data_IF_296825656690
#
_entry.id   IF_296825656690
#
_cell.length_a   1.000
_cell.length_b   1.000
_cell.length_c   1.000
_cell.angle_alpha   90.00
_cell.angle_beta   90.00
_cell.angle_gamma   90.00
#
_symmetry.space_group_name_H-M   'P 1'
#
loop_
_entity.id
_entity.type
_entity.pdbx_description
1 polymer ?
#
# COMPACT_ATOMS: atom_id res chain seq x y z
N UNK A 1 -3.69 8.74 7.81
CA UNK A 1 -3.65 8.86 9.57
C UNK A 1 -2.78 8.68 9.79
N UNK A 2 -1.95 9.79 11.40
CA UNK A 2 -0.63 9.99 11.63
C UNK A 2 0.45 8.62 11.73
N UNK A 3 1.49 8.37 11.47
CA UNK A 3 2.66 7.62 11.69
C UNK A 3 2.96 6.93 12.79
N UNK A 4 2.40 7.42 13.89
CA UNK A 4 2.12 6.54 15.28
C UNK A 4 1.26 5.77 15.23
N UNK A 5 0.08 5.94 14.75
CA UNK A 5 -1.13 5.11 14.62
C UNK A 5 -0.75 3.86 14.06
N UNK A 6 -0.13 3.84 12.57
CA UNK A 6 0.02 3.24 11.56
C UNK A 6 1.07 1.79 12.42
N UNK A 7 2.15 2.43 13.11
CA UNK A 7 2.93 2.10 13.97
C UNK A 7 2.37 0.80 15.37
N UNK A 8 1.90 1.78 15.72
CA UNK A 8 0.58 0.74 16.87
C UNK A 8 0.16 -0.63 16.26
N UNK A 9 -0.30 0.11 15.53
CA UNK A 9 -1.26 -0.89 14.61
C UNK A 9 -0.73 -2.12 14.13
N UNK A 10 0.27 -2.05 13.28
CA UNK A 10 1.09 -3.01 13.17
C UNK A 10 1.91 -3.76 14.35
N UNK A 11 2.35 -3.06 15.56
CA UNK A 11 2.71 -3.91 16.48
C UNK A 11 1.73 -4.60 16.88
N UNK A 12 0.43 -4.37 16.77
CA UNK A 12 -0.50 -5.20 17.51
C UNK A 12 -0.95 -6.42 16.15
N UNK A 13 -1.11 -6.31 15.12
CA UNK A 13 -0.76 -7.06 14.47
C UNK A 13 0.12 -8.41 14.57
N UNK A 14 1.04 -7.78 15.37
CA UNK A 14 2.33 -8.74 15.41
C UNK A 14 3.26 -8.66 14.55
N UNK A 15 3.40 -7.52 13.77
CA UNK A 15 4.45 -7.73 13.03
C UNK A 15 6.24 -6.87 13.62
N UNK A 16 6.82 -6.88 12.81
CA UNK A 16 8.20 -6.71 13.88
C UNK A 16 8.29 -4.85 13.63
N UNK A 17 9.44 -4.35 14.61
CA UNK A 17 9.27 -3.16 13.74
C UNK A 17 10.01 -2.42 12.80
N UNK A 18 11.12 -3.67 12.74
CA UNK A 18 11.73 -3.52 11.64
C UNK A 18 11.35 -3.38 10.15
N UNK A 19 10.09 -4.55 9.95
CA UNK A 19 9.44 -4.55 8.71
C UNK A 19 8.36 -3.68 8.98
N UNK A 20 8.04 -2.95 9.82
CA UNK A 20 6.46 -2.14 9.60
C UNK A 20 7.24 -0.78 8.51
N UNK A 21 8.21 -0.16 9.41
CA UNK A 21 9.19 0.90 9.51
C UNK A 21 9.84 0.66 7.89
N UNK A 22 10.39 -0.19 7.81
CA UNK A 22 10.78 -0.68 6.07
C UNK A 22 9.76 -0.36 5.37
N UNK A 23 8.74 -0.89 5.32
CA UNK A 23 7.45 -1.11 4.44
C UNK A 23 6.45 0.53 4.37
N UNK A 24 6.83 1.12 5.47
CA UNK A 24 6.59 2.82 5.85
C UNK A 24 7.42 3.77 5.30
N UNK A 25 8.23 3.84 5.67
CA UNK A 25 9.56 4.09 4.81
C UNK A 25 9.67 3.96 2.99
N UNK A 26 9.55 2.97 2.56
CA UNK A 26 9.21 2.42 0.92
C UNK A 26 8.32 3.13 0.68
N UNK A 27 6.98 3.37 1.28
CA UNK A 27 5.65 3.74 0.81
C UNK A 27 5.66 5.55 0.62
N UNK A 28 6.38 5.50 1.90
CA UNK A 28 6.65 7.11 2.40
C UNK A 28 7.71 7.95 1.02
N UNK A 29 8.72 7.09 0.48
CA UNK A 29 9.47 7.32 0.02
C UNK A 29 9.31 7.48 -1.90
N UNK A 30 8.17 6.46 -1.62
CA UNK A 30 7.15 6.63 -3.04
C UNK A 30 6.30 7.89 -3.26
N UNK A 31 5.68 8.43 -2.29
CA UNK A 31 5.14 9.32 -2.05
C UNK A 31 5.70 10.54 -1.89
N UNK A 32 6.87 11.18 -1.35
CA UNK A 32 7.55 12.01 -1.04
C UNK A 32 8.46 12.25 -1.32
N UNK A 33 9.02 11.05 -2.65
CA UNK A 33 10.06 11.69 -3.76
C UNK A 33 11.57 11.48 -2.84
N UNK A 34 11.37 10.77 -1.98
CA UNK A 34 12.98 10.70 -1.07
C UNK A 34 13.73 9.26 -1.65
N UNK A 35 14.90 9.37 -1.23
CA UNK A 35 15.71 7.80 -1.94
C UNK A 35 14.99 6.26 -1.70
N UNK A 36 15.05 5.80 -2.80
CA UNK A 36 14.34 4.45 -2.24
C UNK A 36 15.46 3.58 -1.91
N UNK A 37 14.74 2.28 -1.33
CA UNK A 37 16.23 1.44 -0.65
C UNK A 37 16.43 1.18 -2.37
N UNK A 38 17.95 0.62 -2.08
CA UNK A 38 18.42 0.01 -3.55
C UNK A 38 18.10 -0.82 -3.86
N UNK A 39 18.05 -2.23 -3.48
CA UNK A 39 17.30 -3.13 -3.16
C UNK A 39 15.77 -3.17 -4.11
N UNK A 40 15.40 -2.29 -3.56
CA UNK A 40 13.69 -1.96 -4.99
C UNK A 40 13.97 -1.14 -6.11
N UNK A 41 15.41 -0.58 -5.76
CA UNK A 41 15.37 0.04 -7.40
C UNK A 41 15.49 -1.06 -8.63
N UNK A 42 16.55 -2.26 -7.64
CA UNK A 42 17.35 -3.02 -8.22
C UNK A 42 16.38 -4.57 -8.88
N UNK A 43 15.36 -4.13 -8.68
CA UNK A 43 13.93 -5.13 -8.59
C UNK A 43 13.22 -4.16 -9.52
N UNK A 44 13.00 -2.73 -9.34
CA UNK A 44 12.03 -2.53 -10.36
C UNK A 44 12.55 -2.22 -12.11
N UNK A 45 14.04 -2.20 -11.78
CA UNK A 45 14.88 -2.34 -13.14
C UNK A 45 14.37 -3.53 -13.82
N UNK A 46 14.68 -4.83 -12.93
CA UNK A 46 14.77 -5.86 -13.35
C UNK A 46 13.65 -6.27 -13.61
N UNK A 47 12.36 -6.22 -13.08
CA UNK A 47 11.28 -6.25 -13.94
C UNK A 47 10.39 -5.20 -15.20
N UNK A 48 11.22 -4.12 -15.06
CA UNK A 48 10.88 -3.25 -16.02
C UNK A 48 11.74 -3.74 -17.26
N UNK A 49 12.52 -4.72 -17.05
CA UNK A 49 13.09 -5.48 -18.48
C UNK A 49 12.71 -6.51 -18.49
N UNK A 50 12.18 -7.49 -17.94
CA UNK A 50 11.11 -8.53 -18.09
C UNK A 50 9.70 -8.05 -18.61
N UNK A 51 8.97 -6.82 -18.53
CA UNK A 51 8.10 -6.46 -18.61
C UNK A 51 8.34 -5.95 -20.43
N UNK A 52 9.49 -5.54 -20.68
CA UNK A 52 9.64 -4.76 -22.14
C UNK A 52 9.81 -6.38 -23.20
N UNK A 53 10.76 -7.41 -22.33
CA UNK A 53 10.50 -8.69 -23.22
C UNK A 53 9.39 -9.69 -23.09
N UNK A 54 8.84 -9.33 -22.56
CA UNK A 54 6.84 -9.75 -22.80
C UNK A 54 6.29 -8.94 -23.72
N UNK A 55 6.03 -7.83 -23.14
CA UNK A 55 5.22 -6.57 -24.02
C UNK A 55 5.60 -5.76 -24.78
N UNK A 56 6.68 -5.60 -25.04
CA UNK A 56 7.71 -5.02 -25.87
C UNK A 56 8.26 -3.76 -25.23
N UNK A 57 9.14 -2.94 -26.02
CA UNK A 57 10.03 -2.29 -25.19
C UNK A 57 9.29 -0.67 -24.90
N UNK A 58 7.70 -0.44 -25.88
CA UNK A 58 7.23 0.84 -25.31
C UNK A 58 6.86 1.05 -24.06
N UNK A 59 6.54 -0.44 -23.56
CA UNK A 59 6.10 -0.49 -22.02
C UNK A 59 7.34 -0.34 -21.58
N UNK A 60 8.54 -0.62 -21.13
CA UNK A 60 9.17 -0.55 -20.20
C UNK A 60 9.74 0.83 -20.01
N UNK A 61 9.63 1.63 -21.05
CA UNK A 61 9.71 3.19 -21.62
C UNK A 61 8.85 3.89 -20.96
N UNK A 62 7.33 3.38 -20.53
CA UNK A 62 6.48 4.15 -19.58
C UNK A 62 6.61 3.90 -18.38
N UNK A 63 7.07 2.17 -18.01
CA UNK A 63 6.82 1.85 -16.54
C UNK A 63 7.62 2.79 -15.62
N UNK A 64 9.29 2.15 -16.24
CA UNK A 64 10.33 2.77 -15.08
C UNK A 64 10.29 4.29 -14.85
N UNK A 65 9.70 4.84 -15.84
CA UNK A 65 9.95 6.32 -15.24
C UNK A 65 8.45 6.64 -14.26
N UNK A 66 7.58 5.81 -14.56
CA UNK A 66 6.28 5.64 -13.66
C UNK A 66 6.74 5.74 -12.42
N UNK A 67 7.57 4.50 -12.09
CA UNK A 67 8.17 4.26 -10.86
C UNK A 67 9.21 4.59 -10.07
N UNK A 68 10.36 5.24 -10.72
CA UNK A 68 11.21 6.10 -10.58
C UNK A 68 11.24 7.63 -10.51
N UNK A 69 10.24 7.68 -11.29
CA UNK A 69 10.13 9.55 -11.05
C UNK A 69 9.48 9.66 -10.35
N UNK A 70 9.47 10.45 -9.23
CA UNK A 70 9.40 11.16 -7.77
C UNK A 70 8.24 12.01 -8.31
N UNK A 71 7.75 12.48 -9.12
CA UNK A 71 6.72 13.88 -9.18
C UNK A 71 5.39 13.52 -9.83
N UNK A 72 5.19 12.16 -10.70
CA UNK A 72 3.93 12.08 -10.85
C UNK A 72 2.77 11.34 -10.48
N UNK A 73 3.20 10.42 -9.19
CA UNK A 73 2.50 10.43 -8.04
C UNK A 73 2.09 11.00 -7.05
N UNK A 74 1.99 12.24 -7.18
CA UNK A 74 1.82 13.26 -6.11
C UNK A 74 0.28 13.96 -6.41
N UNK A 75 -0.51 13.85 -7.46
CA UNK A 75 -1.88 14.58 -7.44
C UNK A 75 -2.97 13.45 -8.09
N UNK A 76 -2.80 12.45 -9.11
CA UNK A 76 -3.81 11.56 -9.43
C UNK A 76 -4.10 9.88 -9.17
N UNK A 77 -2.85 9.51 -8.12
CA UNK A 77 -3.34 8.01 -8.59
C UNK A 77 -5.00 7.42 -7.75
N UNK A 78 -6.07 8.06 -7.81
CA UNK A 78 -7.19 7.88 -7.41
C UNK A 78 -7.98 7.99 -8.38
N UNK A 79 -8.16 7.87 -9.55
CA UNK A 79 -8.94 8.14 -10.34
C UNK A 79 -8.33 7.59 -11.81
N UNK A 80 -8.35 5.87 -12.25
CA UNK A 80 -9.01 5.62 -13.69
C UNK A 80 -7.92 4.27 -13.83
N UNK A 81 -9.02 3.48 -14.89
CA UNK A 81 -8.53 1.95 -14.40
C UNK A 81 -7.55 1.85 -15.54
N UNK A 82 -6.38 1.37 -14.75
CA UNK A 82 -4.97 1.40 -15.35
C UNK A 82 -4.01 2.69 -15.13
N UNK A 83 -3.77 3.25 -14.03
CA UNK A 83 -3.30 4.52 -13.96
C UNK A 83 -1.37 4.14 -13.35
N UNK A 84 -0.96 4.65 -13.50
CA UNK A 84 0.86 4.87 -13.51
C UNK A 84 0.14 4.15 -11.85
N UNK A 85 -0.25 4.51 -10.59
CA UNK A 85 -0.44 4.37 -9.64
C UNK A 85 -0.97 2.78 -9.20
N UNK A 86 -1.30 2.24 -10.18
CA UNK A 86 -1.97 0.82 -9.87
C UNK A 86 -0.96 -0.04 -10.64
N UNK A 87 0.04 0.40 -11.29
CA UNK A 87 1.34 -0.25 -11.69
C UNK A 87 2.51 -0.34 -10.95
N UNK A 88 2.34 1.00 -9.88
CA UNK A 88 3.50 1.24 -9.01
C UNK A 88 3.20 -0.15 -7.20
N UNK A 89 1.88 0.22 -7.20
CA UNK A 89 1.23 -0.45 -6.48
C UNK A 89 1.70 -1.78 -6.44
N UNK A 90 1.33 -2.52 -7.40
CA UNK A 90 1.27 -4.11 -7.90
C UNK A 90 3.24 -4.39 -8.22
N UNK A 91 4.07 -3.36 -8.37
CA UNK A 91 5.27 -3.89 -8.61
C UNK A 91 5.86 -3.74 -6.88
N UNK A 92 5.41 -2.78 -6.40
CA UNK A 92 5.41 -2.97 -4.88
C UNK A 92 5.40 -3.89 -4.42
N UNK A 93 4.11 -4.39 -3.84
CA UNK A 93 3.53 -5.66 -3.42
C UNK A 93 4.27 -6.69 -4.09
N UNK A 94 4.87 -6.95 -5.31
CA UNK A 94 5.84 -8.00 -6.19
C UNK A 94 6.73 -8.09 -5.27
N UNK A 95 7.53 -6.69 -5.35
CA UNK A 95 8.49 -6.78 -4.31
C UNK A 95 8.60 -7.20 -2.81
N UNK A 96 7.63 -6.74 -2.28
CA UNK A 96 7.30 -6.84 -0.97
C UNK A 96 6.90 -8.38 -0.48
N UNK A 97 6.38 -9.15 -1.79
CA UNK A 97 5.80 -10.65 -1.40
C UNK A 97 6.90 -11.37 -1.38
N UNK A 98 8.53 -10.68 -2.51
CA UNK A 98 9.89 -11.70 -2.17
C UNK A 98 10.46 -11.21 -0.61
N UNK A 99 10.32 -10.73 0.56
CA UNK A 99 10.72 -10.05 1.25
C UNK A 99 9.69 -10.80 2.31
N UNK A 100 8.53 -11.41 2.45
CA UNK A 100 8.05 -12.18 3.40
C UNK A 100 6.79 -11.95 3.49
N UNK A 101 6.06 -12.64 4.47
CA UNK A 101 4.09 -12.19 4.56
C UNK A 101 4.06 -11.01 5.19
N UNK A 102 4.47 -10.73 6.29
CA UNK A 102 4.60 -9.82 7.13
C UNK A 102 4.58 -8.32 6.79
N UNK A 103 5.74 -8.26 4.98
CA UNK A 103 5.90 -7.27 4.71
C UNK A 103 4.45 -6.51 4.05
N UNK A 104 4.17 -8.13 3.37
CA UNK A 104 2.74 -7.82 2.63
C UNK A 104 1.65 -7.36 3.40
N UNK A 105 1.46 -7.88 4.87
CA UNK A 105 0.22 -7.91 5.81
C UNK A 105 0.65 -5.82 6.42
N UNK A 106 1.63 -5.79 5.97
CA UNK A 106 1.79 -4.33 6.70
C UNK A 106 1.57 -3.41 5.98
N UNK A 107 1.94 -3.72 4.50
CA UNK A 107 1.32 -3.17 3.75
C UNK A 107 0.11 -2.83 3.15
N UNK A 108 -0.76 -4.12 3.28
CA UNK A 108 -2.22 -4.17 3.29
C UNK A 108 -2.49 -3.39 4.44
N UNK A 109 -1.99 -3.38 5.86
CA UNK A 109 -3.14 -2.54 7.04
C UNK A 109 -2.36 -1.21 6.69
N UNK A 110 -1.23 -0.95 6.21
CA UNK A 110 -1.28 0.48 6.22
C UNK A 110 -2.01 1.44 5.03
N UNK A 111 -2.19 0.53 3.74
CA UNK A 111 -3.04 0.76 2.47
C UNK A 111 -4.95 1.16 3.40
N UNK A 112 -5.20 0.18 4.49
CA UNK A 112 -6.34 0.02 5.03
C UNK A 112 -6.44 1.17 6.00
N UNK A 113 -5.42 1.46 6.70
CA UNK A 113 -5.81 2.56 7.68
C UNK A 113 -5.89 3.94 6.67
N UNK A 114 -5.16 3.76 5.93
CA UNK A 114 -5.04 5.55 4.98
C UNK A 114 -6.70 5.39 4.60
N UNK A 115 -6.90 4.30 3.67
CA UNK A 115 -8.51 4.16 3.26
C UNK A 115 -9.39 4.80 3.77
N UNK A 116 -9.19 3.94 5.11
CA UNK A 116 -10.73 4.32 6.28
C UNK A 116 -10.35 5.82 6.81
N UNK A 117 -9.41 5.76 6.79
CA UNK A 117 -8.57 7.93 7.69
C UNK A 117 -9.17 8.66 6.24
N UNK A 118 -8.86 8.48 5.00
CA UNK A 118 -9.10 9.42 4.19
C UNK A 118 -10.63 9.79 3.41
N UNK A 119 -11.41 8.07 3.62
CA UNK A 119 -13.21 8.42 3.56
C UNK A 119 -13.94 8.59 4.73
N UNK A 120 -13.60 8.61 6.38
CA UNK A 120 -14.17 8.63 7.28
C UNK A 120 -15.22 9.85 6.96
N UNK A 121 -15.36 10.74 6.61
CA UNK A 121 -16.30 12.12 6.53
C UNK A 121 -17.08 11.60 4.79
N UNK A 122 -16.72 10.55 4.07
CA UNK A 122 -17.76 10.60 3.13
C UNK A 122 -19.13 9.90 3.48
N UNK A 123 -20.00 10.41 4.31
CA UNK A 123 -21.43 9.88 5.03
C UNK A 123 -21.39 8.43 5.04
N UNK A 124 -20.49 7.90 4.94
CA UNK A 124 -20.87 5.64 5.09
C UNK A 124 -20.43 5.05 6.34
N UNK A 125 -20.81 4.17 6.75
CA UNK A 125 -20.34 3.60 7.69
C UNK A 125 -19.02 3.21 7.88
N UNK A 126 -18.46 2.92 8.91
CA UNK A 126 -17.04 2.10 8.41
C UNK A 126 -17.34 0.63 7.85
N UNK A 127 -18.33 0.10 8.44
CA UNK A 127 -18.50 -1.14 8.26
C UNK A 127 -18.50 -1.04 5.85
N UNK A 128 -19.65 -0.40 5.86
CA UNK A 128 -19.54 0.14 4.18
C UNK A 128 -18.42 0.50 3.71
N UNK A 129 -17.59 1.13 4.22
CA UNK A 129 -15.56 1.01 4.00
C UNK A 129 -15.13 0.03 4.29
N UNK A 130 -15.03 -0.91 4.50
CA UNK A 130 -14.19 -2.17 5.09
C UNK A 130 -14.50 -2.40 3.55
N UNK A 131 -16.07 -3.17 3.37
CA UNK A 131 -16.13 -3.75 2.46
C UNK A 131 -16.01 -3.54 0.92
N UNK A 132 -16.21 -1.88 0.42
CA UNK A 132 -15.60 -1.20 -0.67
C UNK A 132 -14.39 -1.77 -0.70
N UNK A 133 -13.52 -1.59 0.55
CA UNK A 133 -11.62 -1.82 0.23
C UNK A 133 -11.87 -3.13 -0.20
N UNK A 134 -12.37 -4.57 0.48
CA UNK A 134 -12.45 -5.96 0.04
C UNK A 134 -12.44 -6.32 -1.76
N UNK A 135 -13.53 -5.06 -1.62
CA UNK A 135 -14.33 -5.34 -3.26
C UNK A 135 -12.85 -5.17 -4.71
N UNK A 136 -11.99 -3.95 -3.93
CA UNK A 136 -10.88 -3.03 -4.99
C UNK A 136 -9.71 -4.33 -4.53
N UNK A 137 -9.36 -4.97 -4.02
CA UNK A 137 -8.11 -5.61 -3.85
C UNK A 137 -7.88 -7.04 -3.40
N UNK A 138 -6.47 -7.84 -3.77
CA UNK A 138 -7.07 -9.11 -3.92
C UNK A 138 -6.91 -10.12 -2.47
N UNK A 139 -7.47 -10.99 -2.31
CA UNK A 139 -8.68 -11.73 -1.23
C UNK A 139 -8.34 -12.01 0.06
N UNK A 140 -6.97 -12.54 -0.23
CA UNK A 140 -6.03 -13.29 0.96
C UNK A 140 -5.68 -12.09 2.23
N UNK A 141 -4.57 -11.01 1.51
CA UNK A 141 -4.04 -10.72 2.79
C UNK A 141 -5.17 -9.27 3.16
N UNK A 142 -5.87 -9.01 1.63
CA UNK A 142 -6.73 -8.03 2.29
C UNK A 142 -7.60 -8.08 3.37
N UNK A 143 -8.38 -9.19 3.07
CA UNK A 143 -9.31 -9.69 4.00
C UNK A 143 -9.15 -10.24 5.47
N UNK A 144 -7.65 -11.01 5.82
CA UNK A 144 -7.06 -10.96 6.93
C UNK A 144 -6.88 -9.95 7.86
N UNK A 145 -6.35 -8.58 6.99
CA UNK A 145 -5.97 -7.21 7.83
C UNK A 145 -7.71 -6.47 7.86
N UNK A 146 -8.67 -6.65 7.02
CA UNK A 146 -10.10 -6.25 7.73
C UNK A 146 -10.70 -7.05 8.96
N UNK A 147 -10.45 -8.23 8.83
CA UNK A 147 -10.95 -9.58 9.80
C UNK A 147 -10.41 -8.85 11.44
N UNK A 148 -8.93 -8.66 11.48
CA UNK A 148 -8.15 -8.13 12.13
C UNK A 148 -8.90 -7.02 12.79
N UNK A 149 -8.66 -5.48 12.31
CA UNK A 149 -9.40 -4.34 11.83
C UNK A 149 -10.68 -4.64 12.47
N UNK A 150 -11.73 -5.70 12.26
CA UNK A 150 -12.98 -5.45 12.34
C UNK A 150 -13.52 -6.14 13.79
N UNK A 151 -12.16 -6.87 14.20
CA UNK A 151 -12.58 -7.93 15.75
C UNK A 151 -12.90 -6.77 16.63
N UNK A 152 -13.95 -7.00 17.32
CA UNK A 152 -14.63 -6.18 18.35
C UNK A 152 -13.64 -5.37 19.14
N UNK A 153 -12.51 -5.94 19.89
CA UNK A 153 -11.84 -4.64 20.25
C UNK A 153 -11.17 -3.77 19.62
N UNK A 154 -10.54 -4.28 18.49
CA UNK A 154 -10.18 -3.37 17.22
C UNK A 154 -11.08 -2.76 17.00
N UNK A 155 -12.10 -2.82 16.45
CA UNK A 155 -12.92 -1.70 15.85
C UNK A 155 -13.08 -0.71 16.89
N UNK A 156 -13.62 -0.86 17.97
CA UNK A 156 -13.72 0.55 18.97
C UNK A 156 -12.84 1.00 19.16
N UNK A 157 -10.93 0.86 18.79
CA UNK A 157 -10.56 0.94 19.38
C UNK A 157 -9.85 1.88 18.12
N UNK A 158 -10.45 1.75 16.77
CA UNK A 158 -9.86 2.23 15.27
C UNK A 158 -11.23 3.07 15.31
N UNK A 159 -12.49 3.14 15.82
CA UNK A 159 -13.35 4.24 15.35
C UNK A 159 -12.98 5.54 15.88
N UNK A 160 -12.25 5.28 17.41
CA UNK A 160 -11.40 6.59 18.13
C UNK A 160 -10.58 6.88 17.61
N UNK A 161 -9.47 6.60 17.04
CA UNK A 161 -8.76 6.60 16.54
C UNK A 161 -9.30 7.69 14.77
N UNK A 162 -10.21 7.24 14.16
CA UNK A 162 -10.73 8.21 12.80
C UNK A 162 -11.32 9.21 13.39
N UNK A 163 -11.89 9.18 14.70
CA UNK A 163 -13.05 9.86 15.40
C UNK A 163 -14.14 9.85 14.71
N UNK A 164 -14.60 9.07 14.62
CA UNK A 164 -15.97 8.05 14.31
C UNK A 164 -16.50 7.83 15.72
#
# INVERSE_FOLDING_TARGET
>A
MKWKDHDRWAQKLGISKEVYRYVNNLIDAIAGGKTLPQEYIDFVHKESIRIAETEGSEKRAGILPIILSQETLKHDSARSRRTSGAIASDIQLKFLKGKGEDYVKAWYLHHALDYLYDRRYDGKSIESLFIKYEENRPVTFSREIIEFLKSNTNLEELKKDLNL
#
